data_IF_334959910397
#
_entry.id   IF_334959910397
#
_cell.length_a   1.000
_cell.length_b   1.000
_cell.length_c   1.000
_cell.angle_alpha   90.00
_cell.angle_beta   90.00
_cell.angle_gamma   90.00
#
_symmetry.space_group_name_H-M   'P 1'
#
loop_
_entity.id
_entity.type
_entity.pdbx_description
1 polymer ?
#
# COMPACT_ATOMS: atom_id res chain seq x y z
N UNK A 1 26.40 -9.13 -40.79
CA UNK A 1 24.86 -9.70 -41.21
C UNK A 1 23.84 -8.79 -40.60
N UNK A 2 22.89 -8.60 -41.13
CA UNK A 2 22.10 -7.56 -41.18
C UNK A 2 21.03 -8.26 -40.42
N UNK A 3 20.44 -7.90 -39.53
CA UNK A 3 19.52 -8.40 -38.29
C UNK A 3 18.15 -8.86 -39.22
N UNK A 4 18.01 -7.46 -39.92
CA UNK A 4 16.37 -7.36 -40.31
C UNK A 4 16.40 -8.51 -41.31
N UNK A 5 17.15 -8.90 -41.50
CA UNK A 5 17.01 -10.37 -42.90
C UNK A 5 16.66 -11.75 -41.67
N UNK A 6 17.37 -11.80 -40.70
CA UNK A 6 16.50 -13.05 -39.73
C UNK A 6 15.74 -12.95 -39.11
N UNK A 7 15.08 -11.73 -39.05
CA UNK A 7 13.58 -11.03 -38.61
C UNK A 7 12.49 -11.69 -39.63
N UNK A 8 12.60 -11.50 -40.87
CA UNK A 8 12.28 -11.14 -41.88
C UNK A 8 11.96 -13.03 -42.38
N UNK A 9 12.92 -13.67 -41.98
CA UNK A 9 13.09 -14.72 -42.75
C UNK A 9 12.56 -15.68 -41.54
N UNK A 10 12.12 -15.27 -40.08
CA UNK A 10 11.58 -16.13 -39.03
C UNK A 10 10.17 -16.12 -38.77
N UNK A 11 9.21 -14.77 -39.89
CA UNK A 11 8.37 -14.29 -40.02
C UNK A 11 7.73 -15.22 -41.21
N UNK A 12 8.24 -15.14 -42.29
CA UNK A 12 7.83 -16.24 -43.45
C UNK A 12 7.29 -17.75 -42.97
N UNK A 13 8.73 -17.75 -41.95
CA UNK A 13 8.57 -19.47 -41.33
C UNK A 13 7.44 -19.52 -40.80
N UNK A 14 6.93 -18.38 -39.88
CA UNK A 14 5.80 -18.47 -38.91
C UNK A 14 4.36 -18.43 -39.89
N UNK A 15 4.56 -17.96 -41.52
CA UNK A 15 2.89 -17.44 -41.84
C UNK A 15 2.52 -16.58 -42.09
N UNK A 16 3.66 -15.74 -41.36
CA UNK A 16 2.93 -14.15 -40.89
C UNK A 16 3.18 -13.31 -42.09
N UNK A 17 2.33 -12.91 -43.46
CA UNK A 17 2.73 -12.05 -44.07
C UNK A 17 2.28 -10.53 -43.34
N UNK A 18 3.28 -10.15 -43.65
CA UNK A 18 3.74 -8.85 -43.23
C UNK A 18 4.02 -7.78 -44.58
N UNK A 19 2.66 -7.88 -45.50
CA UNK A 19 2.21 -6.78 -46.35
C UNK A 19 0.42 -6.11 -45.64
N UNK A 20 0.81 -4.95 -45.78
CA UNK A 20 0.02 -3.33 -44.89
C UNK A 20 -0.65 -3.83 -43.67
N UNK A 21 -0.75 -2.76 -42.83
CA UNK A 21 -0.52 -2.67 -41.28
C UNK A 21 -2.28 -2.89 -40.94
N UNK A 22 -3.03 -4.36 -41.27
CA UNK A 22 -4.30 -4.71 -40.92
C UNK A 22 -4.14 -5.88 -40.09
N UNK A 23 -4.24 -6.28 -39.14
CA UNK A 23 -4.10 -7.03 -38.29
C UNK A 23 -5.51 -7.93 -38.82
N UNK A 24 -5.76 -9.38 -39.40
CA UNK A 24 -6.19 -9.76 -39.38
C UNK A 24 -6.30 -11.42 -38.48
N UNK A 25 -6.93 -11.40 -37.46
CA UNK A 25 -6.74 -12.50 -36.83
C UNK A 25 -7.48 -13.62 -37.68
N UNK A 26 -6.46 -14.81 -37.74
CA UNK A 26 -6.60 -15.94 -38.58
C UNK A 26 -7.24 -17.11 -37.56
N UNK A 27 -7.88 -17.63 -37.64
CA UNK A 27 -8.43 -18.80 -36.74
C UNK A 27 -7.60 -19.76 -36.72
N UNK A 28 -6.89 -20.21 -35.16
CA UNK A 28 -6.78 -21.24 -35.15
C UNK A 28 -5.04 -22.01 -35.45
N UNK A 29 -3.97 -21.47 -35.29
CA UNK A 29 -2.46 -22.04 -35.37
C UNK A 29 -2.73 -23.65 -34.37
N UNK A 30 -2.80 -24.74 -35.37
CA UNK A 30 -2.52 -25.68 -35.12
C UNK A 30 -0.79 -25.73 -34.65
N UNK A 31 -0.31 -25.72 -33.91
CA UNK A 31 1.48 -26.02 -33.35
C UNK A 31 1.54 -27.21 -34.17
N UNK A 32 1.87 -27.22 -35.58
CA UNK A 32 2.80 -28.90 -35.78
C UNK A 32 4.03 -28.87 -35.12
N UNK A 33 4.09 -29.18 -33.65
CA UNK A 33 5.25 -29.78 -33.43
C UNK A 33 5.73 -31.38 -34.44
N UNK A 34 7.03 -30.64 -35.09
CA UNK A 34 7.92 -31.96 -35.59
C UNK A 34 8.19 -32.63 -35.00
N UNK A 35 8.00 -34.15 -34.81
CA UNK A 35 7.93 -35.58 -34.41
C UNK A 35 9.60 -35.69 -33.98
N UNK A 36 10.64 -34.52 -34.34
CA UNK A 36 12.34 -35.17 -34.91
C UNK A 36 12.65 -34.50 -33.52
N UNK A 37 12.28 -33.67 -32.75
CA UNK A 37 12.59 -33.37 -31.42
C UNK A 37 12.17 -33.23 -30.16
N UNK A 38 11.47 -35.03 -30.00
CA UNK A 38 10.84 -34.48 -28.74
C UNK A 38 12.14 -35.46 -27.63
N UNK A 39 12.28 -34.35 -26.44
CA UNK A 39 13.23 -35.07 -25.22
C UNK A 39 12.67 -36.36 -25.06
N UNK A 40 13.49 -37.58 -25.14
CA UNK A 40 13.02 -38.40 -24.34
C UNK A 40 13.81 -38.44 -22.73
N UNK A 41 12.86 -38.23 -22.12
CA UNK A 41 13.04 -38.06 -20.58
C UNK A 41 13.03 -39.14 -20.01
N UNK A 42 13.58 -40.00 -19.64
CA UNK A 42 13.79 -41.49 -19.25
C UNK A 42 13.58 -41.58 -18.01
N UNK A 43 12.54 -43.24 -17.38
CA UNK A 43 11.39 -42.59 -16.69
C UNK A 43 11.43 -43.43 -15.00
N UNK A 44 12.89 -42.87 -15.29
CA UNK A 44 12.98 -43.20 -13.41
C UNK A 44 13.98 -42.39 -12.72
N UNK A 45 12.76 -41.42 -11.71
CA UNK A 45 12.92 -40.24 -11.14
C UNK A 45 13.54 -40.89 -10.05
N UNK A 46 15.01 -40.71 -9.48
CA UNK A 46 15.58 -41.53 -8.12
C UNK A 46 15.18 -40.13 -7.25
N UNK A 47 13.59 -40.35 -5.93
CA UNK A 47 13.79 -39.52 -4.94
C UNK A 47 14.73 -40.98 -3.98
N UNK A 48 15.34 -39.66 -2.94
CA UNK A 48 15.88 -38.45 -2.92
C UNK A 48 16.78 -37.99 -3.69
N UNK A 49 16.83 -36.96 -4.06
CA UNK A 49 17.81 -36.41 -4.62
C UNK A 49 19.21 -35.92 -3.94
N UNK A 50 20.44 -36.08 -4.17
CA UNK A 50 21.43 -35.83 -3.36
C UNK A 50 21.66 -34.46 -3.62
N UNK A 51 21.76 -33.98 -1.85
CA UNK A 51 21.76 -32.75 -1.56
C UNK A 51 22.98 -32.20 -2.41
N UNK A 52 22.38 -30.91 -2.83
CA UNK A 52 23.94 -29.86 -3.67
C UNK A 52 24.83 -29.88 -2.28
N UNK A 53 26.07 -30.13 -2.74
CA UNK A 53 26.85 -29.62 -1.37
C UNK A 53 27.10 -27.79 -1.67
N UNK A 54 26.36 -27.26 -0.92
CA UNK A 54 25.90 -25.82 -0.78
C UNK A 54 27.21 -25.44 0.07
N UNK A 55 28.27 -25.19 -1.15
CA UNK A 55 29.45 -24.21 0.32
C UNK A 55 29.22 -22.95 0.03
N UNK A 56 28.61 -22.34 1.30
CA UNK A 56 28.34 -20.80 1.84
C UNK A 56 29.34 -19.95 0.92
N UNK A 57 28.57 -19.42 0.10
CA UNK A 57 29.53 -18.32 -0.53
C UNK A 57 29.83 -16.83 0.62
N UNK A 58 31.30 -16.72 1.11
CA UNK A 58 31.57 -15.93 1.89
C UNK A 58 31.67 -14.65 1.66
N UNK A 59 29.97 -13.87 1.77
CA UNK A 59 29.71 -13.03 1.48
C UNK A 59 29.56 -11.76 2.14
N UNK A 60 30.19 -11.58 3.43
CA UNK A 60 30.55 -10.44 4.33
C UNK A 60 30.11 -9.56 4.08
N UNK A 61 31.41 -9.27 2.72
CA UNK A 61 32.03 -7.86 2.67
C UNK A 61 29.92 -6.98 1.78
N UNK A 62 29.70 -8.10 1.34
CA UNK A 62 28.76 -7.85 -0.06
C UNK A 62 27.42 -7.58 0.94
N UNK A 63 27.28 -8.19 2.28
CA UNK A 63 25.95 -7.91 3.56
C UNK A 63 26.34 -6.67 3.77
N UNK A 64 27.47 -6.49 4.78
CA UNK A 64 27.96 -5.34 5.05
C UNK A 64 27.35 -4.00 3.88
N UNK A 65 28.01 -4.59 2.99
CA UNK A 65 27.61 -2.74 1.44
C UNK A 65 26.34 -2.75 1.39
N UNK A 66 25.84 -3.87 1.23
CA UNK A 66 23.98 -4.11 1.27
C UNK A 66 23.10 -3.01 2.60
N UNK A 67 24.00 -3.97 3.64
CA UNK A 67 22.82 -3.29 4.92
C UNK A 67 23.04 -1.97 5.33
N UNK A 68 24.63 -1.59 5.09
CA UNK A 68 25.40 0.03 4.92
C UNK A 68 24.08 1.13 3.85
N UNK A 69 23.80 0.36 2.47
CA UNK A 69 23.65 1.02 1.60
C UNK A 69 22.38 1.37 1.87
N UNK A 70 21.51 0.11 2.67
CA UNK A 70 20.30 0.25 3.08
C UNK A 70 19.81 1.06 4.07
N UNK A 71 20.89 1.12 5.58
CA UNK A 71 20.71 2.03 6.64
C UNK A 71 20.89 3.60 6.17
N UNK A 72 21.22 3.65 5.23
CA UNK A 72 21.74 5.18 4.47
C UNK A 72 20.57 5.82 3.71
N UNK A 73 20.16 4.59 3.13
CA UNK A 73 19.00 5.26 2.46
C UNK A 73 17.74 5.33 3.67
N UNK A 74 17.14 4.74 4.42
CA UNK A 74 16.68 5.01 5.99
C UNK A 74 17.15 6.28 6.46
N UNK A 75 18.05 6.59 6.83
CA UNK A 75 18.31 7.89 7.55
C UNK A 75 18.00 8.97 6.30
N UNK A 76 18.60 8.59 5.65
CA UNK A 76 18.14 9.85 4.33
C UNK A 76 16.73 10.15 4.52
N UNK A 77 15.94 8.93 4.15
CA UNK A 77 14.50 9.09 4.46
C UNK A 77 14.09 9.90 5.43
N UNK A 78 14.57 8.98 6.89
CA UNK A 78 14.28 9.99 7.61
C UNK A 78 14.85 11.20 8.17
N UNK A 79 15.48 11.81 7.41
CA UNK A 79 16.22 12.74 7.01
C UNK A 79 15.31 14.19 6.49
N UNK A 80 15.20 13.58 4.88
CA UNK A 80 13.95 14.15 4.40
C UNK A 80 12.28 14.41 4.90
N UNK A 81 12.30 12.78 5.98
CA UNK A 81 10.86 13.36 6.66
C UNK A 81 10.91 14.10 7.62
N UNK A 82 11.84 14.52 8.52
CA UNK A 82 12.20 15.58 9.84
C UNK A 82 12.55 17.16 9.01
N UNK A 83 12.52 17.10 7.34
CA UNK A 83 12.51 18.59 7.13
C UNK A 83 11.25 18.62 6.22
N UNK A 84 10.48 17.71 6.11
CA UNK A 84 9.10 17.83 5.88
C UNK A 84 8.33 18.05 7.10
N UNK A 85 8.03 19.46 7.56
CA UNK A 85 7.45 19.56 8.68
C UNK A 85 5.71 19.02 9.31
N UNK A 86 6.00 18.02 8.31
CA UNK A 86 4.42 17.27 7.69
C UNK A 86 4.42 16.13 8.07
N UNK A 87 5.55 14.86 7.52
CA UNK A 87 4.93 13.21 7.48
C UNK A 87 5.05 12.86 8.98
N UNK A 88 4.37 13.10 10.17
CA UNK A 88 4.19 12.94 11.09
C UNK A 88 2.48 11.75 10.90
N UNK A 89 2.25 10.55 11.55
CA UNK A 89 1.02 10.07 10.74
C UNK A 89 -0.39 10.94 11.52
N UNK A 90 -1.37 11.13 10.75
CA UNK A 90 -2.67 11.95 10.44
C UNK A 90 -3.38 12.01 11.36
N UNK A 91 -2.60 12.19 12.53
CA UNK A 91 -3.49 12.71 13.65
C UNK A 91 -2.89 14.20 14.19
N UNK A 92 -3.34 15.20 13.42
CA UNK A 92 -2.67 16.47 13.31
C UNK A 92 -3.75 17.28 14.38
N UNK A 93 -3.08 17.49 15.72
CA UNK A 93 -4.04 18.44 16.35
C UNK A 93 -3.58 19.58 15.57
N UNK A 94 -3.51 20.58 14.91
CA UNK A 94 -3.37 21.99 14.89
C UNK A 94 -3.81 22.63 15.80
N UNK A 95 -2.94 23.60 16.41
CA UNK A 95 -3.03 24.71 17.22
C UNK A 95 -4.19 25.57 16.91
N UNK A 96 -5.38 25.46 16.56
CA UNK A 96 -6.20 26.54 15.45
C UNK A 96 -6.36 27.90 16.72
N UNK A 97 -5.78 29.02 16.11
CA UNK A 97 -5.92 30.50 16.60
C UNK A 97 -7.40 30.15 16.50
N UNK A 98 -7.93 31.31 17.67
CA UNK A 98 -9.13 31.32 17.81
C UNK A 98 -9.75 31.91 16.80
N UNK A 99 -10.74 31.31 16.21
CA UNK A 99 -11.68 31.81 15.20
C UNK A 99 -12.78 32.56 15.30
N UNK A 100 -12.71 33.80 14.79
CA UNK A 100 -13.75 34.87 15.37
C UNK A 100 -15.20 34.57 15.09
N UNK A 101 -15.79 33.94 14.03
CA UNK A 101 -16.89 33.68 13.88
C UNK A 101 -17.27 31.90 13.42
N UNK A 102 -18.36 31.69 13.75
CA UNK A 102 -18.95 30.09 13.49
C UNK A 102 -18.92 29.74 11.46
N UNK A 103 -19.22 30.55 10.95
CA UNK A 103 -18.94 31.10 8.94
C UNK A 103 -17.44 30.31 9.16
N UNK A 104 -16.85 31.40 9.74
CA UNK A 104 -15.12 30.91 9.51
C UNK A 104 -14.98 29.72 9.63
N UNK A 105 -15.67 29.19 11.08
CA UNK A 105 -15.08 27.94 11.10
C UNK A 105 -15.61 26.61 10.36
N UNK A 106 -16.57 26.53 10.08
CA UNK A 106 -17.42 26.15 8.89
C UNK A 106 -16.50 26.02 7.65
N UNK A 107 -15.98 27.40 7.14
CA UNK A 107 -15.11 27.38 5.65
C UNK A 107 -13.85 26.71 6.06
N UNK A 108 -13.47 27.02 7.27
CA UNK A 108 -12.06 26.38 7.46
C UNK A 108 -12.17 24.73 7.27
N UNK A 109 -13.51 24.45 8.45
CA UNK A 109 -12.90 22.98 8.70
C UNK A 109 -13.51 22.51 6.56
N UNK A 110 -14.15 23.07 5.62
CA UNK A 110 -14.45 22.56 4.82
C UNK A 110 -13.19 22.52 4.24
N UNK A 111 -12.37 23.93 3.98
CA UNK A 111 -10.86 23.84 3.72
C UNK A 111 -9.66 22.80 3.78
N UNK A 112 -10.00 22.48 5.17
CA UNK A 112 -9.07 21.00 5.88
C UNK A 112 -9.46 19.49 5.43
N UNK A 113 -10.92 19.27 5.33
CA UNK A 113 -11.58 18.44 4.56
C UNK A 113 -11.22 18.27 3.28
N UNK A 114 -10.47 19.16 2.20
CA UNK A 114 -10.16 19.54 0.92
C UNK A 114 -9.17 19.13 0.69
N UNK A 115 -7.82 19.59 2.15
CA UNK A 115 -6.39 19.57 1.86
C UNK A 115 -6.29 17.90 1.98
N UNK A 116 -6.92 17.84 3.46
CA UNK A 116 -6.49 16.26 3.40
C UNK A 116 -6.89 15.09 2.96
N UNK A 117 -8.23 15.39 1.77
CA UNK A 117 -8.09 14.66 1.25
C UNK A 117 -7.35 14.27 -0.29
N UNK A 118 -6.87 15.88 -0.13
CA UNK A 118 -5.79 16.17 -1.63
C UNK A 118 -4.50 15.05 -0.69
N UNK A 119 -4.07 15.82 -0.20
CA UNK A 119 -2.83 14.73 1.13
C UNK A 119 -3.12 13.35 0.86
N UNK A 120 -4.34 12.68 0.83
CA UNK A 120 -4.26 10.74 1.29
C UNK A 120 -4.25 10.77 -0.36
N UNK A 121 -4.49 11.59 -1.87
CA UNK A 121 -4.66 11.17 -3.01
C UNK A 121 -3.32 11.03 -3.21
N UNK A 122 -2.46 12.70 -2.66
CA UNK A 122 -0.43 12.49 -3.64
C UNK A 122 -0.25 11.22 -2.49
N UNK A 123 -0.92 10.17 -1.33
CA UNK A 123 0.23 9.31 -0.62
C UNK A 123 -0.81 7.89 -1.11
N UNK A 124 -1.36 7.88 -2.18
CA UNK A 124 -2.42 6.66 -2.95
C UNK A 124 -2.71 6.11 -1.49
N UNK A 125 -3.53 6.66 -0.62
CA UNK A 125 -4.46 5.56 0.33
C UNK A 125 -5.38 5.18 -0.29
N UNK A 126 -6.05 4.27 0.01
CA UNK A 126 -7.38 3.29 -0.05
C UNK A 126 -8.44 4.58 -0.43
N UNK A 127 -8.21 4.83 0.58
CA UNK A 127 -9.60 5.76 1.43
C UNK A 127 -9.22 6.94 1.51
N UNK A 128 -9.51 8.42 1.31
CA UNK A 128 -9.39 9.48 2.42
C UNK A 128 -9.60 9.64 3.59
N UNK A 129 -8.67 9.80 4.15
CA UNK A 129 -8.53 10.06 5.75
C UNK A 129 -9.64 11.30 5.81
N UNK A 130 -10.85 11.12 6.28
CA UNK A 130 -11.83 11.85 6.18
C UNK A 130 -11.74 13.33 8.14
N UNK A 131 -12.45 14.12 8.06
CA UNK A 131 -12.93 14.83 9.15
C UNK A 131 -13.53 14.58 10.27
N UNK A 132 -13.73 14.74 11.63
CA UNK A 132 -14.95 14.40 12.37
C UNK A 132 -15.95 15.07 11.99
N UNK A 133 -16.97 14.22 12.29
CA UNK A 133 -18.62 15.01 11.43
C UNK A 133 -18.75 16.19 12.76
N UNK A 134 -18.40 15.30 14.36
CA UNK A 134 -19.11 16.61 15.30
C UNK A 134 -18.87 18.33 15.09
N UNK A 135 -19.77 18.78 14.93
CA UNK A 135 -19.99 19.90 13.97
C UNK A 135 -18.82 21.17 14.74
N UNK A 136 -18.00 20.77 16.06
CA UNK A 136 -16.97 21.99 16.41
C UNK A 136 -15.76 21.01 16.64
N UNK A 137 -15.72 20.01 16.20
CA UNK A 137 -14.78 19.41 15.81
C UNK A 137 -13.83 19.57 14.52
N UNK A 138 -12.05 19.55 14.64
CA UNK A 138 -10.70 19.34 13.37
C UNK A 138 -10.42 18.23 13.43
N UNK A 139 -10.67 17.38 13.77
CA UNK A 139 -9.72 16.48 14.18
C UNK A 139 -10.33 15.61 12.99
N UNK A 140 -9.15 14.60 12.44
CA UNK A 140 -9.16 13.56 11.72
C UNK A 140 -10.20 12.64 12.27
N UNK A 141 -11.36 11.93 11.65
CA UNK A 141 -12.08 10.97 11.66
C UNK A 141 -11.18 9.77 11.71
N UNK A 142 -11.61 8.74 12.79
CA UNK A 142 -10.84 7.23 12.40
C UNK A 142 -11.19 6.74 11.14
N UNK A 143 -9.73 6.13 10.13
CA UNK A 143 -10.49 5.81 9.37
C UNK A 143 -11.59 4.47 9.27
N UNK A 144 -12.08 4.56 8.04
CA UNK A 144 -13.95 3.92 8.12
C UNK A 144 -14.81 4.19 9.08
N UNK A 145 -14.42 4.91 9.92
CA UNK A 145 -15.48 5.76 11.02
C UNK A 145 -15.77 7.09 10.61
N UNK A 146 -16.79 7.84 10.87
CA UNK A 146 -17.32 8.91 10.78
C UNK A 146 -16.61 10.30 11.97
N UNK A 147 -16.08 9.69 12.85
CA UNK A 147 -16.00 10.82 14.21
C UNK A 147 -14.57 9.88 14.24
N UNK A 148 -13.99 11.37 15.13
CA UNK A 148 -13.08 11.14 15.99
C UNK A 148 -12.76 10.29 17.05
N UNK A 149 -11.29 9.87 17.54
CA UNK A 149 -11.23 9.19 19.08
C UNK A 149 -12.09 9.60 20.03
N UNK A 150 -12.48 10.91 19.78
CA UNK A 150 -12.99 11.86 21.33
C UNK A 150 -14.60 11.34 20.92
N UNK A 151 -15.10 11.78 19.77
CA UNK A 151 -16.29 12.15 19.38
C UNK A 151 -16.91 10.12 18.95
N UNK A 152 -16.30 9.46 18.85
CA UNK A 152 -16.93 8.30 18.34
C UNK A 152 -17.69 7.62 19.45
N UNK A 153 -17.83 7.72 20.79
CA UNK A 153 -19.12 7.24 21.79
C UNK A 153 -20.50 8.10 21.19
N UNK A 154 -20.39 8.65 20.06
CA UNK A 154 -21.44 9.44 19.21
C UNK A 154 -22.34 8.97 18.56
N UNK A 155 -21.04 7.72 18.10
CA UNK A 155 -22.10 6.78 16.47
C UNK A 155 -22.74 5.84 17.26
N UNK A 156 -24.30 5.75 16.67
CA UNK A 156 -25.19 5.16 16.54
C UNK A 156 -24.80 3.68 16.79
N UNK A 157 -23.27 3.16 15.57
CA UNK A 157 -23.35 1.90 15.62
C UNK A 157 -21.91 1.27 17.03
N UNK A 158 -21.73 2.32 17.64
CA UNK A 158 -20.64 2.10 18.47
C UNK A 158 -20.18 0.78 19.02
N UNK A 159 -21.28 0.53 19.72
CA UNK A 159 -21.35 -0.66 20.48
C UNK A 159 -21.18 -1.88 19.66
N UNK A 160 -21.45 -1.80 18.09
CA UNK A 160 -21.41 -3.20 17.04
C UNK A 160 -19.72 -2.89 16.67
N UNK A 161 -18.93 -1.82 17.00
CA UNK A 161 -17.85 -2.13 16.39
C UNK A 161 -16.69 -2.80 17.78
N UNK A 162 -16.01 -3.57 16.94
CA UNK A 162 -15.29 -4.48 17.80
C UNK A 162 -13.67 -4.55 18.37
N UNK A 163 -13.52 -2.65 18.15
CA UNK A 163 -11.68 -2.55 18.61
C UNK A 163 -12.45 -1.26 19.53
N UNK A 164 -13.36 -1.24 20.17
CA UNK A 164 -13.57 0.37 21.36
C UNK A 164 -14.69 -0.09 21.94
N UNK A 165 -14.52 0.10 23.48
CA UNK A 165 -15.40 -0.36 24.33
C UNK A 165 -15.86 1.06 25.06
N UNK A 166 -16.80 1.24 25.59
CA UNK A 166 -17.23 2.49 26.09
C UNK A 166 -16.89 2.49 27.58
N UNK A 167 -16.08 3.13 28.43
CA UNK A 167 -15.85 2.59 29.81
C UNK A 167 -17.51 2.95 31.12
N UNK A 168 -17.59 2.07 31.52
CA UNK A 168 -18.40 1.99 32.24
C UNK A 168 -18.68 3.07 33.18
N UNK A 169 -17.80 3.46 33.74
CA UNK A 169 -17.62 5.31 34.75
C UNK A 169 -17.81 6.61 34.29
N UNK A 170 -17.64 6.68 32.47
CA UNK A 170 -17.33 7.91 32.16
C UNK A 170 -17.30 8.20 30.24
N UNK A 171 -18.25 6.70 29.98
CA UNK A 171 -18.37 6.80 28.73
C UNK A 171 -17.13 7.14 27.37
N UNK A 172 -16.03 7.46 28.27
CA UNK A 172 -14.60 7.98 27.53
C UNK A 172 -14.28 5.63 26.68
N UNK A 173 -13.36 6.14 25.75
CA UNK A 173 -13.59 5.10 25.34
C UNK A 173 -12.35 4.12 26.15
N UNK A 174 -12.34 2.86 26.28
CA UNK A 174 -10.94 1.85 26.32
C UNK A 174 -10.58 1.14 25.47
N UNK A 175 -9.18 1.19 25.57
CA UNK A 175 -8.42 0.49 24.37
C UNK A 175 -8.84 -1.39 24.54
N UNK A 176 -8.66 -1.69 23.53
CA UNK A 176 -8.89 -2.89 23.02
C UNK A 176 -8.09 -3.95 24.08
N UNK A 177 -9.34 -4.76 24.77
CA UNK A 177 -8.55 -5.57 25.64
C UNK A 177 -9.07 -4.54 27.07
N UNK A 178 -9.56 -3.90 27.42
CA UNK A 178 -9.65 -3.05 28.75
C UNK A 178 -11.04 -2.53 28.74
N UNK A 179 -11.55 -3.17 29.64
CA UNK A 179 -12.81 -2.72 30.54
C UNK A 179 -12.98 -1.25 30.80
N UNK A 180 -11.97 -0.22 30.79
CA UNK A 180 -12.05 0.78 31.84
C UNK A 180 -10.78 1.67 30.75
N UNK A 181 -11.21 3.07 30.93
CA UNK A 181 -10.69 4.05 30.11
C UNK A 181 -8.87 4.68 30.74
N UNK A 182 -8.36 4.85 30.20
CA UNK A 182 -6.51 5.18 30.82
C UNK A 182 -6.99 5.81 32.16
N UNK A 183 -8.24 6.79 32.31
CA UNK A 183 -7.84 7.43 33.60
C UNK A 183 -8.52 6.80 34.91
N UNK A 184 -9.15 5.17 34.57
CA UNK A 184 -9.78 4.54 35.75
C UNK A 184 -9.25 3.05 35.93
N UNK A 185 -8.23 2.96 34.88
CA UNK A 185 -7.56 1.78 34.92
C UNK A 185 -6.49 1.88 36.00
N UNK A 186 -6.82 1.83 36.96
CA UNK A 186 -6.60 1.93 38.58
C UNK A 186 -6.60 0.38 39.24
#
# INVERSE_FOLDING_TARGET
MDQSSIFQQALEECNIDVLTGVYVPTPALTLRIPKSKIISVEPTERFPLDEPDIKEPVFDDLKEAFLSASLEKIVMSRMKAKNSKNSGPLLYSEKISPLPNAEEFVLYKRQKATQLAKECKDDDLPEPIQLCTFPTCLNTAIPTYKFCINHLPLDPNFNDQPFFVKCPQCERIAQVGDEKCVFHKK
#
